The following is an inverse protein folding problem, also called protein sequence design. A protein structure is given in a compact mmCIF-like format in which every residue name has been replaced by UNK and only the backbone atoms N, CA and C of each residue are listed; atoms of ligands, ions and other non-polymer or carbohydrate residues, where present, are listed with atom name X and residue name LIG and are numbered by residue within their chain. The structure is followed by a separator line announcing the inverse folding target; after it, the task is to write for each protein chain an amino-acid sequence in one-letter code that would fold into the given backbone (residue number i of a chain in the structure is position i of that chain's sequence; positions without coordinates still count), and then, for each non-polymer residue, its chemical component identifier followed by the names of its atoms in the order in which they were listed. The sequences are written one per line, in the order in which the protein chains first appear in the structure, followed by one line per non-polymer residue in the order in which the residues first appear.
data_IF_598118678466
#
_entry.id   IF_598118678466
#
_cell.length_a   1.000
_cell.length_b   1.000
_cell.length_c   1.000
_cell.angle_alpha   90.00
_cell.angle_beta   90.00
_cell.angle_gamma   90.00
#
_symmetry.space_group_name_H-M   'P 1'
#
loop_
_entity.id
_entity.type
_entity.pdbx_description
1 polymer ?
#
# COMPACT_ATOMS: atom_id res chain seq x y z
N UNK A 1 15.58 5.15 13.06
CA UNK A 1 14.52 3.86 12.86
C UNK A 1 13.88 3.73 11.32
N UNK A 2 13.80 2.29 11.15
CA UNK A 2 13.11 1.84 9.76
C UNK A 2 12.23 1.37 10.20
N UNK A 3 10.76 1.45 9.72
CA UNK A 3 9.25 0.99 10.03
C UNK A 3 9.13 0.31 8.33
N UNK A 4 8.30 -1.16 8.84
CA UNK A 4 7.86 -1.75 7.75
C UNK A 4 7.12 -2.61 7.77
N UNK A 5 5.60 -2.46 6.65
CA UNK A 5 4.97 -3.22 7.11
C UNK A 5 5.05 -4.19 6.07
N UNK A 6 4.43 -5.26 5.76
CA UNK A 6 4.61 -6.62 4.64
C UNK A 6 5.43 -7.27 4.49
N UNK A 7 6.59 -7.05 5.12
CA UNK A 7 7.79 -7.45 4.88
C UNK A 7 8.58 -9.13 4.89
N UNK A 8 7.53 -9.39 5.83
CA UNK A 8 7.86 -11.09 5.48
C UNK A 8 7.43 -11.98 5.08
N UNK A 9 7.08 -11.79 3.66
CA UNK A 9 7.26 -12.51 2.50
C UNK A 9 6.91 -12.07 1.31
N UNK A 10 7.05 -11.91 -0.02
CA UNK A 10 6.94 -11.85 -0.99
C UNK A 10 7.46 -10.58 -1.60
N UNK A 11 7.31 -9.78 -2.62
CA UNK A 11 8.23 -8.57 -2.91
C UNK A 11 8.87 -7.62 -1.52
N UNK A 12 8.04 -7.68 -0.44
CA UNK A 12 8.03 -7.19 0.54
C UNK A 12 9.34 -7.65 1.28
N UNK A 13 9.39 -8.89 1.79
CA UNK A 13 10.20 -9.67 2.29
C UNK A 13 11.85 -9.47 0.95
N UNK A 14 11.86 -9.16 -0.24
CA UNK A 14 12.81 -9.60 -1.26
C UNK A 14 13.56 -8.05 -0.55
N UNK A 15 12.69 -6.68 -0.25
CA UNK A 15 12.66 -5.41 -0.09
C UNK A 15 13.31 -5.21 1.08
N UNK A 16 12.81 -6.07 2.15
CA UNK A 16 13.36 -5.33 3.62
C UNK A 16 14.85 -6.82 3.53
N UNK A 17 15.34 -7.28 2.89
CA UNK A 17 17.06 -8.27 2.60
C UNK A 17 17.39 -7.43 1.99
N UNK A 18 17.12 -6.70 1.34
CA UNK A 18 18.16 -5.86 0.03
C UNK A 18 18.21 -4.52 0.19
N UNK A 19 16.98 -3.92 1.55
CA UNK A 19 17.56 -2.74 2.25
C UNK A 19 18.77 -1.98 3.16
N UNK A 20 19.05 -1.29 1.86
CA UNK A 20 20.73 -1.03 2.61
C UNK A 20 20.24 0.73 3.09
N UNK A 21 19.78 0.89 4.43
CA UNK A 21 19.63 1.53 5.37
C UNK A 21 20.04 1.23 6.56
N UNK A 22 20.41 2.64 7.22
CA UNK A 22 21.44 2.41 8.26
C UNK A 22 20.29 2.38 9.84
N UNK A 23 20.52 2.28 10.62
CA UNK A 23 19.75 2.29 11.65
C UNK A 23 18.72 1.15 12.44
N UNK A 24 17.93 1.68 13.41
CA UNK A 24 16.78 0.11 14.18
C UNK A 24 15.86 -0.27 13.08
N UNK A 25 16.03 -1.19 12.54
CA UNK A 25 14.74 -1.97 11.12
C UNK A 25 13.59 -2.64 12.16
N UNK A 26 12.42 -2.16 12.07
CA UNK A 26 11.19 -2.73 12.95
C UNK A 26 10.25 -3.19 12.28
N UNK A 27 9.97 -4.70 12.00
CA UNK A 27 9.34 -4.75 11.20
C UNK A 27 7.81 -5.59 11.81
N UNK A 28 6.73 -5.24 11.32
CA UNK A 28 5.59 -5.20 11.58
C UNK A 28 4.67 -6.47 11.06
N UNK A 29 4.98 -7.14 12.17
CA UNK A 29 4.34 -9.17 12.33
C UNK A 29 2.49 -9.19 12.79
N UNK A 30 2.28 -10.02 11.73
CA UNK A 30 1.05 -10.40 12.38
C UNK A 30 1.52 -11.96 13.04
N UNK A 31 0.93 -11.85 14.07
CA UNK A 31 0.92 -13.38 14.52
C UNK A 31 2.60 -13.72 14.80
N UNK A 32 2.85 -14.96 15.15
CA UNK A 32 3.89 -15.23 14.91
C UNK A 32 5.37 -15.33 13.93
N UNK A 33 4.67 -14.82 12.72
CA UNK A 33 5.34 -13.92 11.84
C UNK A 33 6.88 -13.77 11.89
N UNK A 34 7.50 -14.58 10.97
CA UNK A 34 9.61 -14.40 11.29
C UNK A 34 9.70 -13.14 10.76
N UNK A 35 10.48 -12.78 11.14
CA UNK A 35 11.07 -11.54 10.64
C UNK A 35 12.09 -11.99 9.79
N UNK A 36 12.45 -10.60 8.52
CA UNK A 36 14.25 -11.36 8.10
C UNK A 36 15.28 -10.86 8.89
N UNK A 37 16.56 -11.35 8.75
CA UNK A 37 17.46 -11.34 8.99
C UNK A 37 17.84 -9.35 9.51
N UNK A 38 18.09 -8.90 10.77
CA UNK A 38 18.53 -7.65 11.10
C UNK A 38 17.18 -7.14 11.04
N UNK A 39 15.97 -7.48 11.24
CA UNK A 39 14.65 -6.90 11.68
C UNK A 39 14.04 -7.04 12.95
N UNK A 40 13.69 -6.31 13.95
CA UNK A 40 13.41 -6.59 15.06
C UNK A 40 11.63 -7.15 14.70
N UNK A 41 11.17 -8.25 15.06
CA UNK A 41 9.21 -8.49 14.78
C UNK A 41 8.83 -7.60 16.12
N UNK A 42 7.64 -6.58 15.50
CA UNK A 42 6.45 -5.68 16.71
C UNK A 42 5.49 -6.20 15.98
N UNK A 43 4.54 -6.65 17.06
CA UNK A 43 2.98 -7.39 16.79
C UNK A 43 2.35 -6.13 16.06
N UNK A 44 1.92 -6.27 15.14
CA UNK A 44 0.56 -5.60 14.25
C UNK A 44 -0.12 -6.22 13.57
N UNK A 45 -1.64 -5.80 13.58
CA UNK A 45 -2.92 -6.88 12.79
C UNK A 45 -3.51 -5.54 12.05
N UNK A 46 -3.19 -5.50 11.16
CA UNK A 46 -4.02 -4.44 9.71
C UNK A 46 -5.58 -4.14 10.10
N UNK A 47 -6.16 -5.23 10.65
CA UNK A 47 -7.71 -5.53 10.08
C UNK A 47 -7.82 -5.15 12.12
N UNK A 48 -7.31 -3.95 12.87
CA UNK A 48 -8.00 -3.62 13.73
C UNK A 48 -7.19 -2.15 14.34
N UNK A 49 -8.24 -1.38 14.42
CA UNK A 49 -7.39 0.13 14.80
C UNK A 49 -6.51 0.26 16.09
N UNK A 50 -7.10 -0.51 16.96
CA UNK A 50 -6.68 -0.58 18.23
C UNK A 50 -5.14 -1.49 18.30
N UNK A 51 -4.74 -2.39 17.59
CA UNK A 51 -3.72 -3.35 17.21
C UNK A 51 -2.80 -2.15 16.66
N UNK A 52 -2.90 -1.05 15.84
CA UNK A 52 -2.55 0.08 15.36
C UNK A 52 -1.90 1.27 15.89
N UNK A 53 -2.89 1.74 17.19
CA UNK A 53 -2.44 1.98 18.32
C UNK A 53 -1.44 1.60 19.12
N UNK A 54 -1.49 0.32 19.82
CA UNK A 54 -1.00 -0.26 20.16
C UNK A 54 0.66 -0.20 19.61
N UNK A 55 0.77 -0.68 18.30
CA UNK A 55 1.88 -0.48 17.90
C UNK A 55 2.63 0.78 17.46
N UNK A 56 2.04 1.89 17.49
CA UNK A 56 2.36 2.82 17.39
C UNK A 56 3.19 2.89 18.76
N UNK A 57 2.62 3.09 20.13
CA UNK A 57 2.51 3.33 21.26
C UNK A 57 4.05 2.85 21.34
N UNK A 58 4.26 1.45 21.15
CA UNK A 58 5.29 0.42 21.29
C UNK A 58 6.36 0.80 20.56
N UNK A 59 6.38 1.47 19.54
CA UNK A 59 7.68 1.87 18.67
C UNK A 59 8.58 2.60 19.69
N UNK A 60 10.04 2.10 19.39
CA UNK A 60 10.80 2.88 20.29
C UNK A 60 11.11 4.15 19.72
N UNK A 61 11.81 5.36 21.24
CA UNK A 61 11.43 6.68 21.22
C UNK A 61 12.31 7.38 20.12
N UNK A 62 12.63 6.83 19.38
CA UNK A 62 13.91 7.12 17.95
C UNK A 62 13.01 8.06 17.00
N UNK A 63 13.61 8.96 16.13
CA UNK A 63 13.12 9.44 14.97
C UNK A 63 13.19 8.17 13.83
N UNK A 64 12.00 8.32 12.76
CA UNK A 64 11.26 7.28 12.26
C UNK A 64 12.32 8.24 10.51
N UNK A 65 13.12 7.68 10.28
CA UNK A 65 13.66 7.57 9.01
C UNK A 65 13.37 7.39 7.59
N UNK A 66 12.82 6.24 7.73
CA UNK A 66 11.81 5.47 6.76
C UNK A 66 10.43 4.85 6.82
N UNK A 67 9.53 5.46 6.50
CA UNK A 67 8.32 4.25 6.67
C UNK A 67 7.55 3.78 5.66
N UNK A 68 7.71 2.37 5.40
CA UNK A 68 7.27 1.62 3.88
C UNK A 68 6.28 0.99 4.55
N UNK A 69 5.29 0.82 3.76
CA UNK A 69 3.57 0.63 4.55
C UNK A 69 3.32 0.15 2.75
N UNK A 70 3.53 -1.43 3.08
CA UNK A 70 3.96 -2.37 1.97
C UNK A 70 2.49 -3.10 1.78
N UNK A 71 2.30 -3.51 3.52
CA UNK A 71 0.90 -4.69 3.53
C UNK A 71 0.17 -4.42 2.71
N UNK A 72 -0.58 -5.85 2.55
CA UNK A 72 -1.62 -5.48 1.60
C UNK A 72 -2.37 -6.95 0.92
N UNK A 73 -3.31 -6.74 0.50
CA UNK A 73 -4.21 -8.00 0.20
C UNK A 73 -5.35 -7.72 -0.72
N UNK A 74 -5.95 -8.73 -1.01
CA UNK A 74 -7.41 -8.46 -1.88
C UNK A 74 -8.21 -9.97 -1.49
N UNK A 75 -9.36 -9.39 -1.08
CA UNK A 75 -10.49 -9.90 -0.80
C UNK A 75 -11.18 -10.65 -2.00
N UNK A 76 -12.15 -11.93 -2.13
CA UNK A 76 -12.84 -12.22 -2.91
C UNK A 76 -14.58 -11.52 -3.26
N UNK A 77 -14.44 -10.70 -2.21
CA UNK A 77 -15.73 -10.12 -1.64
C UNK A 77 -15.92 -9.03 -1.19
N UNK A 78 -16.07 -7.80 -1.02
CA UNK A 78 -16.42 -6.68 -0.10
C UNK A 78 -17.15 -6.80 0.80
N UNK A 79 -17.68 -8.08 1.46
CA UNK A 79 -18.53 -8.32 2.61
C UNK A 79 -17.94 -8.38 4.23
N UNK A 80 -16.64 -9.30 3.57
CA UNK A 80 -15.96 -9.16 4.79
C UNK A 80 -15.59 -7.95 5.89
N UNK A 81 -16.04 -7.93 6.73
CA UNK A 81 -15.72 -7.04 8.36
C UNK A 81 -14.68 -7.12 8.77
N UNK A 82 -13.86 -5.98 9.23
CA UNK A 82 -12.63 -5.88 10.12
C UNK A 82 -13.39 -6.30 11.54
N UNK A 83 -12.92 -6.34 12.48
CA UNK A 83 -13.39 -6.40 13.98
C UNK A 83 -13.88 -4.81 14.30
N UNK A 84 -13.33 -3.69 13.70
CA UNK A 84 -13.98 -1.94 14.01
C UNK A 84 -15.23 -1.67 12.77
N UNK A 85 -15.88 -3.12 12.22
CA UNK A 85 -17.01 -3.13 11.23
C UNK A 85 -16.33 -2.68 10.02
N UNK A 86 -15.51 -2.12 9.24
CA UNK A 86 -15.18 -1.83 8.19
C UNK A 86 -14.85 -2.79 7.18
N UNK A 87 -14.78 -2.54 5.46
CA UNK A 87 -14.53 -3.40 4.45
C UNK A 87 -13.52 -3.68 4.93
N UNK A 88 -13.23 -5.34 4.84
CA UNK A 88 -11.48 -5.62 5.01
C UNK A 88 -10.27 -5.51 4.25
N UNK A 89 -10.67 -4.84 2.94
CA UNK A 89 -9.96 -5.16 2.03
C UNK A 89 -9.46 -3.21 1.95
N UNK A 90 -10.38 -2.71 1.87
CA UNK A 90 -10.15 -1.13 2.52
C UNK A 90 -9.21 -0.43 3.67
N UNK A 91 -9.87 -1.59 4.68
CA UNK A 91 -9.43 -1.03 5.91
C UNK A 91 -7.98 -1.75 5.86
N UNK A 92 -7.61 -2.96 5.86
CA UNK A 92 -6.20 -3.51 5.80
C UNK A 92 -5.05 -2.62 4.65
N UNK A 93 -5.45 -2.36 3.83
CA UNK A 93 -4.46 -1.69 2.66
C UNK A 93 -4.02 -0.22 3.07
N UNK A 94 -5.80 0.38 3.07
CA UNK A 94 -5.11 1.62 3.25
C UNK A 94 -5.47 2.08 4.85
N UNK A 95 -7.04 2.10 5.25
CA UNK A 95 -7.50 3.00 6.47
C UNK A 95 -6.57 2.41 7.67
N UNK A 96 -5.87 1.64 7.79
CA UNK A 96 -4.92 0.98 9.05
C UNK A 96 -3.46 1.56 8.79
N UNK A 97 -3.41 1.99 7.38
CA UNK A 97 -1.95 2.44 7.03
C UNK A 97 -2.33 3.84 7.11
N UNK A 98 -3.16 4.43 6.88
CA UNK A 98 -3.36 5.86 7.10
C UNK A 98 -3.20 6.24 8.31
N UNK A 99 -3.75 5.22 9.62
CA UNK A 99 -3.65 5.66 10.65
C UNK A 99 -2.39 5.47 11.40
N UNK A 100 -1.62 4.34 11.25
CA UNK A 100 -0.47 4.23 11.19
C UNK A 100 0.68 5.95 10.81
N UNK A 101 0.50 5.47 9.74
CA UNK A 101 1.19 7.13 8.89
C UNK A 101 0.78 8.16 9.97
N UNK A 102 -0.47 8.54 10.28
CA UNK A 102 -0.83 9.72 11.45
C UNK A 102 -0.37 9.86 12.31
N UNK A 103 -0.35 8.57 12.92
CA UNK A 103 0.44 8.21 14.80
C UNK A 103 1.75 8.15 14.78
N UNK A 104 2.47 8.25 13.09
CA UNK A 104 4.02 8.56 12.90
C UNK A 104 4.58 9.60 12.65
N UNK A 105 3.68 10.28 11.78
CA UNK A 105 4.30 11.62 11.40
C UNK A 105 4.80 12.50 12.41
N UNK A 106 4.57 12.72 13.81
CA UNK A 106 5.47 13.60 14.61
C UNK A 106 6.86 13.20 14.62
N UNK A 107 6.50 12.05 14.46
CA UNK A 107 7.99 11.31 14.71
C UNK A 107 8.79 10.80 13.59
N UNK A 108 8.45 11.47 12.16
CA UNK A 108 9.44 11.43 11.51
C UNK A 108 10.49 12.46 11.14
N UNK A 109 11.44 12.07 10.63
CA UNK A 109 12.98 13.04 11.08
C UNK A 109 12.46 13.57 9.52
N UNK A 110 13.16 14.44 9.62
CA UNK A 110 13.91 15.50 8.81
C UNK A 110 14.78 14.67 7.12
N UNK A 111 14.05 14.93 6.35
CA UNK A 111 14.78 13.97 5.03
C UNK A 111 13.79 12.42 5.35
N UNK A 112 12.92 12.19 6.08
CA UNK A 112 12.41 11.16 6.28
C UNK A 112 11.78 10.54 4.71
N UNK A 113 11.93 8.82 4.36
CA UNK A 113 11.32 8.43 3.20
C UNK A 113 10.26 7.69 3.58
N UNK A 114 8.99 8.20 3.26
CA UNK A 114 7.80 7.37 2.93
C UNK A 114 7.14 6.71 1.81
N UNK A 115 7.22 5.10 1.83
CA UNK A 115 6.89 4.44 0.37
C UNK A 115 5.38 3.91 1.21
N UNK A 116 4.24 4.05 -0.02
CA UNK A 116 3.46 3.64 -0.12
C UNK A 116 2.70 2.61 -0.93
N UNK A 117 2.65 1.54 -0.74
CA UNK A 117 2.33 0.64 -1.79
C UNK A 117 1.28 0.97 -2.60
N UNK A 118 0.87 1.34 -3.78
CA UNK A 118 0.13 1.06 -4.94
C UNK A 118 -0.37 -0.23 -5.89
N UNK A 119 -0.67 0.18 -6.60
CA UNK A 119 -0.83 -0.82 -7.65
C UNK A 119 -1.37 0.15 -9.39
N UNK A 120 -1.14 -0.25 -9.96
CA UNK A 120 -1.27 0.43 -11.88
C UNK A 120 -3.04 -0.02 -11.91
N UNK A 121 -3.81 -0.81 -10.97
CA UNK A 121 -5.36 -0.79 -11.07
C UNK A 121 -6.24 0.09 -10.66
N UNK A 122 -5.24 1.10 -10.42
CA UNK A 122 -6.30 2.59 -9.83
C UNK A 122 -6.37 3.06 -10.84
N UNK A 123 -5.64 2.62 -12.43
CA UNK A 123 -5.93 3.56 -13.62
C UNK A 123 -6.19 2.51 -14.59
N UNK A 124 -7.89 3.12 -15.04
CA UNK A 124 -8.76 2.68 -15.96
C UNK A 124 -7.68 2.49 -17.35
N UNK A 125 -6.32 2.98 -17.50
CA UNK A 125 -5.15 3.51 -19.05
C UNK A 125 -5.07 1.48 -19.18
N UNK A 126 -4.31 1.68 -17.51
CA UNK A 126 -3.40 0.29 -17.53
C UNK A 126 -4.53 -1.08 -17.87
N UNK A 127 -5.77 -1.22 -18.24
CA UNK A 127 -6.35 -2.32 -19.21
C UNK A 127 -5.59 -3.63 -17.94
N UNK A 128 -5.90 -3.55 -16.55
CA UNK A 128 -5.06 -4.60 -15.42
C UNK A 128 -5.91 -5.69 -15.80
N UNK A 129 -7.03 -6.22 -16.54
CA UNK A 129 -8.11 -6.81 -16.16
C UNK A 129 -9.10 -6.77 -14.83
N UNK A 130 -8.87 -5.81 -13.87
CA UNK A 130 -8.92 -5.59 -12.60
C UNK A 130 -10.11 -4.53 -12.72
N UNK A 131 -11.29 -4.43 -12.38
CA UNK A 131 -12.06 -3.10 -12.27
C UNK A 131 -11.70 -2.01 -12.07
N UNK A 132 -11.35 -0.94 -12.56
CA UNK A 132 -10.49 0.34 -11.87
C UNK A 132 -11.85 0.63 -10.99
N UNK A 133 -11.52 2.03 -10.10
CA UNK A 133 -11.98 2.45 -8.87
C UNK A 133 -13.00 3.12 -9.68
N UNK A 134 -14.41 3.54 -9.00
CA UNK A 134 -15.31 4.32 -9.62
C UNK A 134 -15.11 5.80 -8.43
N UNK A 135 -14.39 5.72 -7.44
CA UNK A 135 -14.30 7.19 -6.60
C UNK A 135 -13.39 6.74 -5.76
N UNK A 136 -13.42 7.64 -4.62
CA UNK A 136 -12.14 7.61 -3.36
C UNK A 136 -13.09 8.28 -2.25
N UNK A 137 -14.57 7.68 -2.38
CA UNK A 137 -15.41 8.22 -1.07
C UNK A 137 -15.19 6.86 0.21
N UNK A 138 -14.60 8.10 1.12
CA UNK A 138 -14.09 6.96 2.03
C UNK A 138 -15.28 6.16 3.04
N UNK A 139 -16.06 6.76 3.08
CA UNK A 139 -17.33 6.32 3.70
C UNK A 139 -17.90 4.82 2.99
N UNK A 140 -18.10 5.53 1.69
CA UNK A 140 -18.46 4.34 0.49
C UNK A 140 -17.84 3.19 0.67
N UNK A 141 -16.43 3.37 0.27
CA UNK A 141 -15.60 1.99 0.26
C UNK A 141 -15.07 1.33 2.20
N UNK A 142 -15.24 2.16 3.39
CA UNK A 142 -15.68 1.30 4.82
C UNK A 142 -16.69 0.63 4.77
N UNK A 143 -17.80 1.17 3.96
CA UNK A 143 -18.92 0.43 3.90
C UNK A 143 -19.94 0.41 2.93
N UNK A 144 -19.38 -0.52 1.85
CA UNK A 144 -19.44 -0.64 0.23
C UNK A 144 -21.40 -1.14 0.41
N UNK A 145 -21.82 -1.32 1.28
CA UNK A 145 -23.48 -1.06 1.32
C UNK A 145 -24.21 0.36 1.60
N UNK A 146 -23.96 1.09 1.62
CA UNK A 146 -24.03 2.47 1.15
C UNK A 146 -23.71 3.43 -0.11
N UNK A 147 -22.68 2.58 -0.66
CA UNK A 147 -22.44 3.04 -2.39
C UNK A 147 -23.77 2.75 -3.18
N UNK A 148 -24.69 3.57 -3.46
CA UNK A 148 -25.54 3.26 -4.33
C UNK A 148 -25.08 3.11 -5.96
N UNK A 149 -23.80 3.08 -6.18
CA UNK A 149 -23.31 2.40 -7.43
C UNK A 149 -22.72 1.04 -7.12
N UNK A 150 -23.45 0.37 -6.57
CA UNK A 150 -22.70 -1.15 -5.87
C UNK A 150 -22.40 -2.00 -6.96
N UNK A 151 -21.67 -2.85 -6.85
CA UNK A 151 -21.46 -3.79 -7.81
C UNK A 151 -22.06 -5.10 -8.07
N UNK A 152 -22.38 -6.01 -9.30
CA UNK A 152 -23.81 -6.75 -9.15
C UNK A 152 -23.29 -8.09 -8.86
N UNK A 153 -21.73 -8.05 -8.53
CA UNK A 153 -21.33 -9.83 -7.97
C UNK A 153 -20.65 -9.65 -7.47
N UNK A 154 -19.89 -10.47 -6.25
CA UNK A 154 -19.44 -10.05 -5.06
C UNK A 154 -17.85 -10.05 -5.19
N UNK A 155 -17.20 -10.78 -6.53
CA UNK A 155 -16.10 -11.04 -7.15
C UNK A 155 -15.88 -9.57 -7.68
N UNK A 156 -16.54 -8.76 -8.42
CA UNK A 156 -16.20 -7.66 -8.90
C UNK A 156 -16.35 -6.62 -7.52
N UNK A 157 -17.24 -7.05 -6.96
CA UNK A 157 -17.01 -6.34 -5.60
C UNK A 157 -15.99 -6.10 -5.00
N UNK A 158 -15.43 -7.22 -4.50
CA UNK A 158 -13.88 -7.56 -3.83
C UNK A 158 -12.86 -7.39 -4.69
N UNK A 159 -13.12 -7.78 -6.10
CA UNK A 159 -11.77 -6.51 -6.90
C UNK A 159 -11.67 -4.94 -7.10
N UNK A 160 -12.64 -4.24 -6.93
CA UNK A 160 -12.93 -3.13 -6.75
C UNK A 160 -12.38 -2.71 -5.41
N UNK A 161 -13.00 -3.07 -4.44
CA UNK A 161 -12.48 -2.41 -3.33
C UNK A 161 -10.80 -3.10 -3.21
N UNK A 162 -10.08 -3.90 -3.87
CA UNK A 162 -8.69 -3.58 -4.05
C UNK A 162 -7.67 -2.44 -4.96
N UNK A 163 -9.01 -2.20 -5.78
CA UNK A 163 -8.44 -1.16 -6.76
C UNK A 163 -8.40 0.15 -6.47
N UNK A 164 -9.82 0.24 -5.87
CA UNK A 164 -10.21 1.36 -4.68
C UNK A 164 -9.14 1.79 -3.65
N UNK A 165 -9.07 0.88 -2.89
CA UNK A 165 -8.29 0.63 -1.73
C UNK A 165 -6.33 0.99 -2.64
N UNK A 166 -5.99 0.75 -3.69
CA UNK A 166 -4.49 1.44 -4.58
C UNK A 166 -4.75 3.05 -4.35
N UNK A 167 -6.14 3.13 -5.17
CA UNK A 167 -6.12 4.60 -5.69
C UNK A 167 -6.04 5.48 -3.98
N UNK A 168 -6.90 4.71 -2.98
CA UNK A 168 -6.50 6.13 -1.75
C UNK A 168 -4.97 5.96 -1.38
N UNK A 169 -4.48 5.14 -1.41
CA UNK A 169 -2.98 4.78 -1.08
C UNK A 169 -2.01 6.31 -1.96
N UNK A 170 -2.23 5.87 -3.37
CA UNK A 170 -1.69 7.00 -4.29
C UNK A 170 -2.34 8.41 -3.71
N UNK A 171 -3.44 8.45 -3.48
CA UNK A 171 -3.99 9.74 -2.92
C UNK A 171 -3.32 10.48 -1.61
N UNK A 172 -3.11 9.41 -0.85
CA UNK A 172 -2.92 9.69 0.43
C UNK A 172 -1.23 10.37 0.50
N UNK A 173 -0.41 9.25 -0.24
CA UNK A 173 0.80 9.92 -0.91
C UNK A 173 1.12 10.82 -1.07
N UNK A 174 0.13 11.32 -2.38
CA UNK A 174 0.12 13.05 -2.86
C UNK A 174 -0.14 13.85 -2.21
N UNK A 175 -1.12 13.87 -0.96
CA UNK A 175 -1.73 14.31 -0.02
C UNK A 175 -0.76 14.91 0.79
N UNK A 176 -0.16 13.87 1.26
CA UNK A 176 1.21 14.23 2.05
C UNK A 176 2.41 15.00 1.63
N UNK A 177 3.09 14.21 0.26
CA UNK A 177 3.99 15.03 -0.57
C UNK A 177 3.38 16.53 -0.51
N UNK A 178 2.32 17.00 -0.79
CA UNK A 178 2.12 18.35 -0.87
C UNK A 178 1.59 19.25 0.68
N UNK A 179 1.64 18.53 1.60
CA UNK A 179 1.37 19.26 2.53
C UNK A 179 2.75 19.89 3.36
N UNK A 180 2.06 21.21 4.41
CA UNK A 180 3.35 22.00 4.61
C UNK A 180 4.38 21.17 5.47
N UNK A 181 4.15 19.91 6.70
CA UNK A 181 5.02 19.28 7.31
C UNK A 181 6.20 18.66 6.32
N UNK A 182 5.92 18.24 5.20
CA UNK A 182 6.28 17.00 4.64
C UNK A 182 7.21 18.24 3.73
N UNK A 183 7.36 19.15 3.43
CA UNK A 183 7.77 20.47 2.42
C UNK A 183 8.42 21.06 3.44
N UNK A 184 8.63 21.73 4.72
CA UNK A 184 8.95 21.91 6.06
C UNK A 184 10.21 21.21 6.12
N UNK A 185 10.01 19.93 6.27
CA UNK A 185 10.94 18.94 7.05
C UNK A 185 11.80 18.31 5.47
N UNK A 186 11.13 18.43 4.53
CA UNK A 186 12.07 17.80 3.07
C UNK A 186 11.72 16.33 2.95
N UNK A 187 10.60 15.71 3.62
CA UNK A 187 10.38 14.58 3.29
C UNK A 187 9.96 14.29 1.59
N UNK A 188 10.75 12.71 1.18
CA UNK A 188 10.65 11.87 0.37
C UNK A 188 9.13 11.10 0.42
N UNK A 189 8.05 11.59 -0.64
CA UNK A 189 6.69 10.88 -0.27
C UNK A 189 6.71 9.97 -1.75
N UNK A 190 6.38 8.59 -1.72
CA UNK A 190 6.20 7.90 -2.66
C UNK A 190 5.11 7.03 -2.92
N UNK A 191 4.55 6.79 -3.81
CA UNK A 191 3.06 5.91 -3.80
C UNK A 191 4.30 4.40 -4.78
N UNK A 192 4.42 3.64 -4.66
CA UNK A 192 4.77 2.58 -5.32
C UNK A 192 4.04 1.58 -6.12
N UNK A 193 4.23 1.42 -7.42
CA UNK A 193 3.57 0.35 -7.81
C UNK A 193 3.87 -0.80 -8.60
N UNK A 194 4.86 -2.09 -7.87
CA UNK A 194 5.30 -3.41 -8.08
C UNK A 194 4.78 -3.27 -9.79
N UNK A 195 3.69 -3.02 -10.57
CA UNK A 195 3.49 -3.85 -11.37
C UNK A 195 2.76 -5.50 -10.86
N UNK A 196 2.02 -5.77 -12.01
CA UNK A 196 1.87 -7.38 -11.81
C UNK A 196 2.86 -8.22 -11.83
N UNK A 197 3.16 -8.59 -10.67
CA UNK A 197 4.07 -9.61 -9.70
C UNK A 197 3.24 -11.06 -9.22
N UNK A 198 3.24 -11.98 -10.37
CA UNK A 198 3.39 -13.38 -9.99
C UNK A 198 3.96 -14.00 -8.97
N UNK A 199 3.87 -15.12 -8.34
CA UNK A 199 3.75 -15.44 -7.38
C UNK A 199 3.48 -14.74 -5.85
N UNK A 200 3.33 -14.00 -5.59
CA UNK A 200 2.82 -13.12 -4.58
C UNK A 200 1.65 -13.78 -4.17
N UNK A 201 1.52 -13.69 -2.62
CA UNK A 201 0.40 -14.07 -2.17
C UNK A 201 -0.99 -13.08 -2.28
N UNK A 202 -1.24 -12.35 -3.11
CA UNK A 202 -2.03 -11.81 -4.01
C UNK A 202 -3.80 -12.65 -4.43
N UNK A 203 -3.38 -13.82 -4.59
CA UNK A 203 -4.59 -14.35 -4.81
C UNK A 203 -4.47 -15.56 -3.91
N UNK A 204 -3.99 -15.32 -2.75
CA UNK A 204 -4.60 -16.60 -1.81
C UNK A 204 -5.69 -17.12 -1.49
N UNK A 205 -6.75 -16.03 -1.31
CA UNK A 205 -7.68 -16.34 -1.17
C UNK A 205 -9.22 -16.59 -2.50
N UNK A 206 -8.45 -16.58 -3.56
CA UNK A 206 -8.96 -16.69 -5.12
C UNK A 206 -9.36 -18.62 -5.43
N UNK A 207 -10.02 -18.59 -6.28
CA UNK A 207 -10.47 -20.31 -6.51
C UNK A 207 -9.14 -20.76 -6.43
N UNK A 208 -9.17 -22.53 -6.05
CA UNK A 208 -7.77 -23.03 -6.78
C UNK A 208 -7.87 -23.33 -7.81
N UNK A 209 -8.79 -23.26 -9.06
CA UNK A 209 -8.33 -23.25 -10.48
C UNK A 209 -7.24 -22.19 -10.54
N UNK A 210 -7.52 -20.97 -10.38
CA UNK A 210 -7.04 -19.55 -10.76
C UNK A 210 -5.82 -19.65 -9.92
N UNK A 211 -5.22 -20.44 -8.73
CA UNK A 211 -4.02 -21.03 -7.77
C UNK A 211 -3.54 -22.08 -8.37
N UNK A 212 -3.95 -22.54 -8.67
CA UNK A 212 -3.17 -24.01 -8.99
C UNK A 212 -2.93 -24.01 -10.56
N UNK A 213 -3.37 -23.21 -11.62
CA UNK A 213 -3.60 -23.88 -12.74
C UNK A 213 -3.30 -22.29 -13.64
N UNK A 214 -3.83 -21.39 -13.22
CA UNK A 214 -3.73 -19.95 -13.89
C UNK A 214 -2.13 -19.30 -13.42
N UNK A 215 -2.08 -18.96 -11.82
CA UNK A 215 -1.81 -18.45 -11.03
C UNK A 215 0.44 -18.70 -11.42
N UNK A 216 0.24 -20.07 -11.15
CA UNK A 216 2.05 -20.85 -11.39
C UNK A 216 2.18 -20.66 -12.95
N UNK A 217 1.81 -20.46 -14.00
CA UNK A 217 1.79 -19.95 -15.70
C UNK A 217 2.48 -18.77 -15.34
N UNK A 218 1.76 -17.90 -14.74
CA UNK A 218 2.09 -16.33 -15.04
C UNK A 218 3.87 -15.98 -15.28
N UNK A 219 4.78 -16.40 -14.44
CA UNK A 219 6.00 -16.02 -14.28
C UNK A 219 6.39 -16.34 -15.71
N UNK A 220 6.23 -17.12 -16.76
CA UNK A 220 6.66 -17.72 -17.70
C UNK A 220 6.20 -16.60 -18.54
N UNK A 221 5.01 -15.91 -18.56
CA UNK A 221 5.05 -14.53 -19.43
C UNK A 221 5.23 -13.47 -18.85
N UNK A 222 6.14 -13.13 -17.84
CA UNK A 222 6.50 -12.31 -17.85
C UNK A 222 7.12 -11.38 -18.53
N UNK A 223 8.38 -11.88 -19.27
CA UNK A 223 9.50 -11.44 -19.97
C UNK A 223 8.79 -10.58 -21.54
N UNK A 224 7.18 -11.44 -21.81
CA UNK A 224 6.60 -10.75 -22.80
C UNK A 224 5.78 -9.54 -22.50
N UNK A 225 5.71 -9.28 -21.42
CA UNK A 225 4.71 -8.34 -20.97
C UNK A 225 5.35 -7.18 -19.95
N UNK A 226 4.96 -5.81 -20.75
CA UNK A 226 5.13 -4.80 -20.33
C UNK A 226 4.76 -4.33 -18.50
N UNK A 227 4.06 -4.60 -18.05
CA UNK A 227 3.27 -4.39 -17.14
C UNK A 227 3.49 -5.81 -16.46
N UNK A 228 4.26 -6.62 -16.24
CA UNK A 228 4.64 -7.45 -15.20
C UNK A 228 6.31 -7.76 -14.58
N UNK A 229 6.45 -7.75 -13.74
CA UNK A 229 7.43 -8.10 -12.75
C UNK A 229 7.88 -9.14 -12.61
N UNK A 230 9.10 -9.89 -11.83
CA UNK A 230 9.91 -10.56 -10.71
C UNK A 230 9.10 -10.15 -10.00
N UNK A 231 9.18 -11.26 -9.20
CA UNK A 231 9.11 -10.68 -7.36
C UNK A 231 10.24 -9.78 -6.86
N UNK A 232 11.97 -10.63 -7.39
CA UNK A 232 13.27 -10.11 -7.49
C UNK A 232 13.01 -8.40 -7.47
N UNK A 233 12.61 -8.55 -8.79
CA UNK A 233 12.64 -6.63 -9.30
C UNK A 233 11.78 -6.13 -8.73
N UNK A 234 10.49 -6.42 -8.20
CA UNK A 234 9.70 -5.92 -7.54
C UNK A 234 10.07 -5.94 -6.32
N UNK A 235 10.90 -6.19 -5.53
CA UNK A 235 11.12 -5.98 -3.96
C UNK A 235 12.63 -4.86 -4.49
N UNK A 236 13.08 -5.29 -5.34
CA UNK A 236 14.48 -4.59 -5.69
C UNK A 236 14.12 -3.02 -5.36
N UNK A 237 12.94 -2.70 -6.61
CA UNK A 237 12.24 -1.51 -6.81
C UNK A 237 11.68 -0.67 -5.89
N UNK A 238 10.94 -1.44 -4.87
CA UNK A 238 10.56 -1.24 -3.28
C UNK A 238 11.84 -0.70 -2.53
N UNK A 239 12.97 -1.57 -2.16
CA UNK A 239 14.20 -1.24 -1.79
C UNK A 239 14.56 -0.17 -2.14
N UNK A 240 14.97 0.46 -3.72
CA UNK A 240 16.21 1.56 -4.17
C UNK A 240 14.52 2.41 -3.91
N UNK A 241 13.57 2.37 -3.85
CA UNK A 241 12.51 4.28 -3.64
C UNK A 241 12.73 4.36 -2.37
N UNK A 242 12.74 3.50 -1.49
CA UNK A 242 13.13 3.53 -0.19
C UNK A 242 14.25 4.02 0.03
N UNK A 243 15.25 3.50 -0.42
CA UNK A 243 16.50 4.51 0.01
C UNK A 243 17.64 5.64 -0.82
N UNK A 244 17.42 5.15 -2.34
CA UNK A 244 18.34 5.84 -3.15
C UNK A 244 17.22 6.20 -4.46
N UNK A 245 16.28 5.72 -4.91
CA UNK A 245 15.56 6.66 -6.03
C UNK A 245 15.83 8.34 -5.73
N UNK A 246 15.85 8.65 -7.07
CA UNK A 246 15.54 10.52 -6.90
C UNK A 246 14.08 10.57 -7.94
N UNK A 247 13.15 11.09 -7.21
CA UNK A 247 11.88 10.99 -8.26
C UNK A 247 12.15 12.69 -9.32
N UNK A 248 11.68 12.76 -10.11
CA UNK A 248 11.45 13.97 -10.95
C UNK A 248 10.80 14.88 -10.40
N UNK A 249 10.98 16.10 -10.15
CA UNK A 249 10.41 17.39 -9.33
C UNK A 249 8.48 16.91 -9.81
N UNK A 250 8.01 17.18 -8.11
CA UNK A 250 6.57 17.44 -8.42
C UNK A 250 6.13 15.39 -8.47
N UNK A 251 6.83 14.64 -9.00
CA UNK A 251 6.61 13.09 -9.38
C UNK A 251 6.49 12.45 -7.38
N UNK A 252 5.08 11.84 -7.46
CA UNK A 252 5.20 11.20 -6.12
C UNK A 252 4.54 9.71 -7.11
N UNK A 253 3.87 9.58 -7.95
CA UNK A 253 3.82 8.12 -8.50
C UNK A 253 4.98 7.54 -8.72
N UNK A 254 5.29 6.13 -8.84
CA UNK A 254 6.22 5.30 -9.43
C UNK A 254 5.84 3.73 -9.26
N UNK A 255 5.87 3.52 -10.81
CA UNK A 255 5.84 2.28 -11.44
C UNK A 255 7.03 1.83 -11.54
N UNK A 256 7.01 0.47 -11.63
CA UNK A 256 7.92 -0.82 -11.98
C UNK A 256 7.95 -1.32 -13.41
N UNK A 257 8.60 -1.12 -14.42
CA UNK A 257 8.09 -0.74 -15.71
C UNK A 257 9.46 -1.75 -16.27
N UNK A 258 9.19 -3.10 -16.14
CA UNK A 258 10.62 -4.57 -16.64
C UNK A 258 11.60 -3.85 -16.08
N UNK A 259 11.21 -4.14 -14.82
CA UNK A 259 12.31 -4.02 -13.82
C UNK A 259 12.95 -2.37 -13.48
N UNK A 260 12.62 -1.53 -14.00
CA UNK A 260 12.78 -0.04 -14.10
C UNK A 260 11.88 0.78 -13.41
N UNK A 261 12.13 1.84 -12.42
CA UNK A 261 11.74 2.56 -11.76
C UNK A 261 11.10 3.45 -13.21
N UNK A 262 9.95 3.74 -13.03
CA UNK A 262 9.31 4.90 -13.77
C UNK A 262 8.01 5.80 -13.23
N UNK A 263 8.18 7.07 -13.41
CA UNK A 263 7.16 8.06 -13.13
C UNK A 263 6.09 8.63 -14.33
N UNK A 264 5.12 7.51 -14.49
CA UNK A 264 3.73 7.96 -15.17
C UNK A 264 2.77 8.76 -14.30
N UNK A 265 2.08 9.38 -15.08
CA UNK A 265 1.17 10.56 -14.93
C UNK A 265 -0.01 9.44 -14.24
N UNK A 266 -0.33 9.92 -13.20
CA UNK A 266 -1.67 8.86 -11.87
C UNK A 266 -3.18 9.16 -12.70
N UNK A 267 -4.03 8.48 -12.81
CA UNK A 267 -5.29 8.43 -13.36
C UNK A 267 -5.76 9.80 -12.61
N UNK A 268 -6.89 10.30 -13.80
CA UNK A 268 -7.38 11.31 -13.29
C UNK A 268 -7.74 11.62 -11.89
N UNK A 269 -8.91 10.42 -11.71
CA UNK A 269 -9.22 10.48 -9.76
C UNK A 269 -8.38 10.21 -8.94
N UNK A 270 -7.09 10.05 -9.34
CA UNK A 270 -5.92 10.51 -8.45
C UNK A 270 -5.50 11.78 -8.45
N UNK A 271 -5.39 12.54 -9.18
CA UNK A 271 -5.30 13.84 -9.66
C UNK A 271 -6.19 15.01 -9.59
N UNK A 272 -7.37 14.30 -8.81
CA UNK A 272 -8.41 15.35 -8.37
C UNK A 272 -8.37 15.61 -6.64
N UNK A 273 -7.89 16.58 -6.88
CA UNK A 273 -7.35 17.64 -5.53
C UNK A 273 -8.29 17.81 -4.37
N UNK A 274 -9.59 18.03 -4.90
CA UNK A 274 -10.90 18.12 -4.34
C UNK A 274 -10.57 16.61 -3.32
N UNK A 275 -11.34 15.77 -4.24
CA UNK A 275 -11.00 14.19 -3.65
C UNK A 275 -10.09 13.81 -2.92
N UNK A 276 -8.52 13.94 -3.60
CA UNK A 276 -7.59 13.57 -2.43
C UNK A 276 -7.77 14.67 -0.80
N UNK A 277 -8.30 15.76 -0.90
CA UNK A 277 -8.39 16.31 0.40
C UNK A 277 -9.37 15.91 1.10
N UNK A 278 -10.45 15.54 0.70
CA UNK A 278 -11.94 14.50 1.35
C UNK A 278 -11.20 13.17 1.37
N UNK A 279 -10.72 12.46 0.87
CA UNK A 279 -10.28 11.32 1.18
C UNK A 279 -9.43 11.61 3.01
N UNK A 280 -8.67 12.19 2.57
CA UNK A 280 -7.72 12.47 3.59
C UNK A 280 -8.86 13.01 5.09
N UNK A 281 -10.06 13.69 5.21
CA UNK A 281 -10.19 14.16 5.90
C UNK A 281 -11.21 13.07 6.50
N UNK A 282 -12.23 12.60 5.62
CA UNK A 282 -13.24 11.43 5.82
C UNK A 282 -12.15 10.35 6.49
N UNK A 283 -10.94 9.97 5.90
CA UNK A 283 -10.35 9.02 6.65
C UNK A 283 -9.62 9.20 8.05
N UNK A 284 -9.63 10.34 8.09
CA UNK A 284 -9.81 10.77 9.80
C UNK A 284 -10.78 10.20 10.58
N UNK A 285 -12.18 11.06 10.47
CA UNK A 285 -12.91 10.46 10.65
C UNK A 285 -13.27 9.51 11.25
N UNK A 286 -13.31 8.71 9.68
CA UNK A 286 -13.39 6.89 10.48
C UNK A 286 -12.35 6.22 11.19
N UNK A 287 -11.13 6.60 11.39
CA UNK A 287 -10.32 6.21 12.33
C UNK A 287 -10.18 6.64 14.01
N UNK A 288 -10.86 8.13 14.25
CA UNK A 288 -10.95 8.61 15.83
C UNK A 288 -10.04 9.40 15.63
N UNK A 289 -9.31 9.72 14.43
CA UNK A 289 -8.08 10.84 14.49
C UNK A 289 -8.31 12.35 14.41
N UNK A 290 -8.15 13.07 14.71
CA UNK A 290 -8.61 14.23 15.06
C UNK A 290 -7.22 15.04 15.11
#
# INVERSE_FOLDING_TARGET
MIIMTGGTRGLGRVAAEQLKADGRKIMAVRGKGRSPTGWEPLPLDLSSLASVRTFATALPAEPITHLILNAGGQRPNASTRTCDGFEMTFATNHLTHYLLLRLTMPRLAPGARIVITSSGTHDPREKTGVPAPRHANAEWLAYPERDPRGDKTAAIAGMRAYSASKLCNLMTARFLAASEPARANGWSVFAYDPGLTPSTGLVRDQSWVVRALVWPLLPLVVPLSKGMNTMANAGRGLSDLATNAKAPAGCVYCALCKGQLTWPSPSDIACDDVAVQALWDDSAGLVDYS
#
